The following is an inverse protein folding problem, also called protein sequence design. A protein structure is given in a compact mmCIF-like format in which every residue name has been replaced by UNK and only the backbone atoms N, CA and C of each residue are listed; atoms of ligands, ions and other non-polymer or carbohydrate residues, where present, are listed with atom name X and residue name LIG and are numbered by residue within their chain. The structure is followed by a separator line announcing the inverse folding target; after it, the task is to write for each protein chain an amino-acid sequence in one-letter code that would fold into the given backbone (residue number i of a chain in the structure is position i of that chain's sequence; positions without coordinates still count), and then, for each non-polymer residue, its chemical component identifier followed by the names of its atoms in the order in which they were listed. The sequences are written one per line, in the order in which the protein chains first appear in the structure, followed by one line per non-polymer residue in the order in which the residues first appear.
data_IF_416650315347
#
_entry.id   IF_416650315347
#
_cell.length_a   1.000
_cell.length_b   1.000
_cell.length_c   1.000
_cell.angle_alpha   90.00
_cell.angle_beta   90.00
_cell.angle_gamma   90.00
#
_symmetry.space_group_name_H-M   'P 1'
#
loop_
_entity.id
_entity.type
_entity.pdbx_description
1 polymer ?
#
# COMPACT_ATOMS: atom_id res chain seq x y z
N UNK A 1 24.31 3.83 -13.12
CA UNK A 1 24.45 4.14 -12.16
C UNK A 1 23.16 4.60 -11.24
N UNK A 2 23.05 3.50 -9.83
CA UNK A 2 22.24 3.64 -9.39
C UNK A 2 22.59 4.86 -8.51
N UNK A 3 21.46 5.85 -8.72
CA UNK A 3 21.11 6.57 -8.14
C UNK A 3 20.00 6.59 -6.48
N UNK A 4 20.40 5.63 -5.57
CA UNK A 4 19.78 5.51 -4.44
C UNK A 4 19.22 6.79 -3.74
N UNK A 5 18.10 6.40 -3.80
CA UNK A 5 16.30 7.73 -3.20
C UNK A 5 17.36 7.63 -1.90
N UNK A 6 18.26 8.90 -1.69
CA UNK A 6 18.56 8.91 -0.23
C UNK A 6 16.64 10.20 0.13
N UNK A 7 16.73 9.68 1.46
CA UNK A 7 15.48 10.03 1.56
C UNK A 7 16.41 10.69 2.73
N UNK A 8 16.10 12.14 2.63
CA UNK A 8 16.64 13.42 3.39
C UNK A 8 16.52 13.14 4.80
N UNK A 9 17.99 12.78 5.72
CA UNK A 9 17.91 12.59 7.10
C UNK A 9 16.95 13.90 7.67
N UNK A 10 16.29 13.67 8.38
CA UNK A 10 15.71 14.44 9.78
C UNK A 10 15.96 15.89 9.83
N UNK A 11 14.41 16.95 9.20
CA UNK A 11 14.14 17.60 10.41
C UNK A 11 12.72 17.14 11.35
N UNK A 12 13.55 16.95 12.94
CA UNK A 12 12.67 15.98 13.60
C UNK A 12 11.36 16.58 14.05
N UNK A 13 10.91 17.45 13.43
CA UNK A 13 9.80 18.42 13.85
C UNK A 13 8.98 18.95 12.62
N UNK A 14 9.28 17.95 11.38
CA UNK A 14 8.47 18.19 10.31
C UNK A 14 7.53 17.16 9.97
N UNK A 15 6.28 17.29 9.91
CA UNK A 15 5.33 16.32 9.61
C UNK A 15 5.79 15.84 8.41
N UNK A 16 6.01 14.43 7.96
CA UNK A 16 6.29 13.40 6.71
C UNK A 16 5.35 13.79 5.56
N UNK A 17 5.80 14.52 4.71
CA UNK A 17 5.10 14.65 3.09
C UNK A 17 4.71 13.44 2.71
N UNK A 18 3.52 13.46 2.78
CA UNK A 18 2.49 12.33 1.98
C UNK A 18 2.68 12.24 0.64
N UNK A 19 2.65 10.81 0.42
CA UNK A 19 2.66 10.76 -1.26
C UNK A 19 1.65 9.61 -1.49
N UNK A 20 0.99 9.71 -2.67
CA UNK A 20 -0.02 8.92 -3.48
C UNK A 20 1.00 7.94 -4.23
N UNK A 21 0.99 6.41 -3.43
CA UNK A 21 1.10 5.47 -4.48
C UNK A 21 -0.35 4.68 -5.06
N UNK A 22 -0.35 4.67 -6.57
CA UNK A 22 -1.04 4.24 -7.17
C UNK A 22 -1.09 2.60 -7.24
N UNK A 23 -2.33 2.35 -6.98
CA UNK A 23 -2.51 0.68 -6.76
C UNK A 23 -3.08 0.11 -8.64
N UNK A 24 -2.57 -0.61 -8.89
CA UNK A 24 -3.08 -0.42 -10.67
C UNK A 24 -3.19 -1.91 -10.92
N UNK A 25 -3.63 -2.76 -10.03
CA UNK A 25 -4.76 -4.01 -9.98
C UNK A 25 -5.89 -4.22 -11.12
N UNK A 26 -6.78 -3.15 -11.02
CA UNK A 26 -7.83 -2.95 -12.15
C UNK A 26 -7.53 -2.95 -12.95
N UNK A 27 -6.44 -2.44 -13.46
CA UNK A 27 -5.66 -1.83 -15.33
C UNK A 27 -5.71 -3.57 -15.67
N UNK A 28 -5.11 -4.42 -14.69
CA UNK A 28 -4.58 -6.25 -15.23
C UNK A 28 -5.92 -6.58 -14.97
N UNK A 29 -6.95 -6.82 -14.06
CA UNK A 29 -8.51 -7.07 -14.09
C UNK A 29 -9.08 -6.96 -15.27
N UNK A 30 -9.39 -5.67 -15.53
CA UNK A 30 -10.12 -5.05 -17.07
C UNK A 30 -9.43 -6.46 -17.82
N UNK A 31 -7.65 -6.35 -18.44
CA UNK A 31 -7.04 -7.23 -19.24
C UNK A 31 -7.58 -8.45 -19.09
N UNK A 32 -7.55 -9.04 -17.85
CA UNK A 32 -7.73 -10.68 -17.58
C UNK A 32 -9.26 -10.45 -18.22
N UNK A 33 -10.35 -10.32 -17.52
CA UNK A 33 -11.72 -10.56 -17.91
C UNK A 33 -11.77 -10.68 -19.75
N UNK A 34 -11.14 -10.21 -20.09
CA UNK A 34 -11.37 -10.19 -21.63
C UNK A 34 -9.97 -11.40 -22.17
N UNK A 35 -8.92 -11.71 -21.08
CA UNK A 35 -7.94 -13.03 -21.58
C UNK A 35 -6.88 -12.26 -22.97
N UNK A 36 -6.89 -11.11 -22.98
CA UNK A 36 -6.26 -10.30 -24.14
C UNK A 36 -4.98 -9.82 -23.69
N UNK A 37 -4.35 -8.69 -23.88
CA UNK A 37 -2.93 -7.69 -23.57
C UNK A 37 -3.46 -6.67 -23.29
N UNK A 38 -4.38 -5.95 -23.34
CA UNK A 38 -4.75 -4.63 -23.07
C UNK A 38 -5.98 -4.87 -22.48
N UNK A 39 -6.10 -3.24 -21.07
CA UNK A 39 -5.17 -2.41 -21.08
C UNK A 39 -3.79 -3.21 -20.76
N UNK A 40 -3.17 -2.25 -20.79
CA UNK A 40 -1.39 -2.95 -20.23
C UNK A 40 -1.06 -2.13 -18.79
N UNK A 41 -0.82 -3.14 -17.86
CA UNK A 41 -0.65 -2.17 -16.68
C UNK A 41 0.94 -1.70 -16.75
N UNK A 42 1.72 -1.99 -17.55
CA UNK A 42 2.81 -0.87 -17.65
C UNK A 42 2.61 0.66 -18.40
N UNK A 43 1.52 0.29 -19.17
CA UNK A 43 1.66 1.62 -19.80
C UNK A 43 0.96 2.53 -18.60
N UNK A 44 -0.15 1.51 -17.73
CA UNK A 44 -1.03 2.58 -16.92
C UNK A 44 0.27 2.63 -15.46
N UNK A 45 1.16 2.01 -15.33
CA UNK A 45 2.40 2.35 -14.55
C UNK A 45 3.04 3.79 -14.70
N UNK A 46 3.25 4.20 -16.17
CA UNK A 46 3.86 4.84 -16.93
C UNK A 46 3.29 6.53 -16.65
N UNK A 47 1.76 6.39 -16.96
CA UNK A 47 0.50 7.41 -17.02
C UNK A 47 0.46 7.76 -15.56
N UNK A 48 0.34 7.04 -14.66
CA UNK A 48 0.34 6.95 -13.42
C UNK A 48 1.31 8.05 -12.42
N UNK A 49 3.07 7.70 -13.25
CA UNK A 49 3.68 8.55 -12.69
C UNK A 49 3.66 9.85 -13.33
N UNK A 50 3.36 9.98 -14.49
CA UNK A 50 3.57 11.40 -15.24
C UNK A 50 2.60 12.23 -14.73
N UNK A 51 1.41 11.49 -13.99
CA UNK A 51 0.45 12.84 -13.41
C UNK A 51 0.48 12.85 -12.08
N UNK A 52 1.40 12.35 -11.22
CA UNK A 52 1.61 12.61 -10.26
C UNK A 52 1.63 11.72 -8.86
N UNK A 53 1.54 10.53 -9.52
CA UNK A 53 1.92 9.03 -8.25
C UNK A 53 3.53 9.32 -8.28
N UNK A 54 3.63 9.34 -6.83
CA UNK A 54 5.07 9.09 -6.10
C UNK A 54 5.74 7.49 -6.04
N UNK A 55 4.62 6.25 -6.48
CA UNK A 55 4.96 4.94 -6.89
C UNK A 55 4.01 3.88 -7.10
N UNK A 56 4.06 2.82 -7.52
CA UNK A 56 3.16 2.03 -8.04
C UNK A 56 3.18 1.04 -7.22
N UNK A 57 2.01 0.79 -7.04
CA UNK A 57 1.45 -0.93 -5.85
C UNK A 57 0.73 -2.15 -6.68
N UNK A 58 0.76 -2.64 -6.65
CA UNK A 58 0.30 -3.94 -7.23
C UNK A 58 0.44 -5.37 -6.63
N UNK A 59 -0.33 -5.93 -6.13
CA UNK A 59 -0.57 -7.30 -5.62
C UNK A 59 -0.65 -8.39 -6.45
N UNK A 60 0.16 -9.07 -7.10
CA UNK A 60 0.60 -10.13 -7.13
C UNK A 60 -0.13 -11.86 -6.29
N UNK A 61 -1.23 -11.81 -6.36
CA UNK A 61 -2.07 -12.57 -5.38
C UNK A 61 -1.29 -14.56 -6.49
N UNK A 62 -1.18 -15.22 -5.01
CA UNK A 62 -1.04 -16.77 -5.51
C UNK A 62 -2.08 -17.14 -6.76
N UNK A 63 -3.78 -16.84 -6.83
CA UNK A 63 -4.38 -17.23 -7.88
C UNK A 63 -3.96 -16.39 -9.30
N UNK A 64 -3.34 -15.26 -9.44
CA UNK A 64 -2.98 -14.48 -11.02
C UNK A 64 -3.72 -13.80 -11.43
N UNK A 65 -4.94 -13.67 -10.26
CA UNK A 65 -6.17 -13.40 -11.54
C UNK A 65 -6.39 -12.18 -12.27
N UNK A 66 -4.96 -11.40 -11.94
CA UNK A 66 -5.35 -9.72 -12.28
C UNK A 66 -3.28 -9.50 -12.63
N UNK A 67 -2.96 -9.17 -11.53
CA UNK A 67 -1.63 -9.29 -12.05
C UNK A 67 -0.79 -10.41 -12.24
N UNK A 68 0.38 -10.60 -13.18
CA UNK A 68 0.94 -11.60 -13.68
C UNK A 68 2.38 -11.27 -13.34
N UNK A 69 3.32 -12.82 -12.79
CA UNK A 69 4.77 -12.78 -12.49
C UNK A 69 5.37 -11.30 -13.63
N UNK A 70 5.16 -12.03 -15.23
CA UNK A 70 5.61 -10.87 -15.82
C UNK A 70 5.54 -9.79 -15.93
N UNK A 71 4.47 -9.21 -15.33
CA UNK A 71 3.80 -7.54 -14.85
C UNK A 71 5.01 -7.06 -13.99
N UNK A 72 5.08 -8.08 -13.05
CA UNK A 72 5.82 -7.31 -11.99
C UNK A 72 7.41 -7.37 -12.28
N UNK A 73 7.97 -8.21 -13.00
CA UNK A 73 9.60 -8.26 -13.71
C UNK A 73 9.44 -7.10 -14.41
N UNK A 74 8.66 -7.07 -15.14
CA UNK A 74 8.54 -5.58 -15.94
C UNK A 74 8.25 -4.54 -15.65
N UNK A 75 7.43 -4.30 -14.04
CA UNK A 75 7.28 -3.31 -13.30
C UNK A 75 8.39 -2.70 -12.82
N UNK A 76 9.37 -3.81 -12.16
CA UNK A 76 10.76 -3.05 -11.24
C UNK A 76 12.01 -2.68 -12.19
N UNK A 77 11.33 -2.96 -13.63
CA UNK A 77 12.95 -2.03 -14.28
C UNK A 77 12.10 -0.64 -15.32
N UNK A 78 11.36 -0.66 -14.71
CA UNK A 78 10.14 0.48 -15.44
C UNK A 78 9.91 1.54 -14.84
N UNK A 79 9.35 1.04 -13.42
CA UNK A 79 9.02 1.97 -12.40
C UNK A 79 10.04 2.96 -11.66
N UNK A 80 10.09 4.81 -11.84
CA UNK A 80 11.15 5.72 -12.19
C UNK A 80 10.80 5.63 -10.08
N UNK A 81 9.41 6.01 -9.41
CA UNK A 81 9.30 5.75 -8.14
C UNK A 81 9.20 4.78 -7.69
N UNK A 82 8.24 4.60 -6.26
CA UNK A 82 8.28 3.46 -5.40
C UNK A 82 7.45 2.78 -6.03
N UNK A 83 8.22 1.55 -6.03
CA UNK A 83 7.56 0.16 -6.60
C UNK A 83 7.62 -0.85 -5.36
N UNK A 84 6.07 -0.66 -4.89
CA UNK A 84 5.72 -1.81 -3.96
C UNK A 84 4.69 -2.50 -4.60
N UNK A 85 5.31 -4.27 -3.95
CA UNK A 85 4.78 -5.28 -4.07
C UNK A 85 3.77 -6.07 -3.24
N UNK A 86 2.55 -5.64 -2.79
CA UNK A 86 1.71 -6.63 -2.32
C UNK A 86 1.73 -7.98 -2.20
N UNK A 87 1.99 -8.71 -1.15
CA UNK A 87 2.13 -10.43 -1.91
C UNK A 87 1.66 -11.15 -0.20
N UNK A 88 1.18 -12.25 -0.27
CA UNK A 88 0.85 -13.12 0.89
C UNK A 88 1.92 -13.81 1.36
N UNK A 89 2.28 -14.65 2.26
CA UNK A 89 2.92 -15.03 3.23
C UNK A 89 3.19 -16.01 2.56
N UNK A 90 3.24 -16.85 1.22
CA UNK A 90 3.13 -17.87 0.36
C UNK A 90 4.78 -17.96 0.00
N UNK A 91 5.47 -19.24 -0.49
CA UNK A 91 6.58 -18.96 -0.70
C UNK A 91 7.35 -19.21 -1.90
N UNK A 92 6.22 -19.36 -2.96
CA UNK A 92 6.17 -19.12 -4.39
C UNK A 92 5.91 -17.80 -4.51
N UNK A 93 5.36 -16.52 -4.43
CA UNK A 93 5.32 -15.05 -4.17
C UNK A 93 6.65 -14.79 -3.54
N UNK A 94 7.15 -15.21 -2.40
CA UNK A 94 8.37 -14.94 -1.63
C UNK A 94 9.44 -14.66 -2.57
N UNK A 95 9.45 -16.01 -3.77
CA UNK A 95 10.70 -16.16 -4.32
C UNK A 95 10.40 -15.26 -5.50
N UNK A 96 9.18 -14.94 -5.87
CA UNK A 96 9.01 -13.82 -7.11
C UNK A 96 9.82 -12.41 -6.33
N UNK A 97 9.62 -11.75 -5.10
CA UNK A 97 9.49 -11.02 -4.42
C UNK A 97 11.31 -10.90 -4.19
N UNK A 98 11.86 -12.00 -3.86
CA UNK A 98 13.50 -12.37 -3.69
C UNK A 98 14.25 -12.34 -5.13
N UNK A 99 13.73 -12.80 -6.38
CA UNK A 99 14.19 -12.17 -7.75
C UNK A 99 14.04 -10.69 -8.49
N UNK A 100 13.13 -10.22 -7.78
CA UNK A 100 12.97 -9.00 -8.66
C UNK A 100 13.39 -7.64 -7.29
N UNK A 101 13.45 -7.91 -5.92
CA UNK A 101 13.75 -7.57 -4.80
C UNK A 101 12.89 -5.62 -5.14
N UNK A 102 11.91 -5.83 -5.00
CA UNK A 102 10.91 -4.11 -5.18
C UNK A 102 11.44 -3.23 -4.17
N UNK A 103 11.32 -2.09 -4.09
CA UNK A 103 11.58 -0.96 -3.02
C UNK A 103 10.94 -1.38 -1.74
N UNK A 104 9.33 -1.94 -1.41
CA UNK A 104 8.96 -2.36 -0.31
C UNK A 104 8.26 -3.51 -0.74
N UNK A 105 8.10 -4.05 0.47
CA UNK A 105 7.06 -5.65 0.17
C UNK A 105 5.71 -5.14 1.12
N UNK A 106 4.59 -5.00 0.85
CA UNK A 106 3.63 -5.22 2.51
C UNK A 106 3.01 -6.44 1.50
N UNK A 107 2.85 -7.38 3.46
CA UNK A 107 2.06 -8.51 3.33
C UNK A 107 0.65 -8.49 3.57
N UNK A 108 0.07 -9.12 2.86
CA UNK A 108 -1.43 -8.97 2.82
C UNK A 108 -2.21 -10.38 3.02
N UNK A 109 -3.03 -10.40 3.89
CA UNK A 109 -3.87 -11.56 3.67
C UNK A 109 -4.42 -12.08 2.61
N UNK A 110 -4.33 -13.69 1.92
CA UNK A 110 -5.23 -13.69 0.98
C UNK A 110 -5.77 -15.21 1.51
N UNK A 111 -5.75 -15.96 2.31
CA UNK A 111 -6.20 -17.17 2.74
C UNK A 111 -6.95 -16.81 3.93
N UNK A 112 -7.91 -17.67 4.46
CA UNK A 112 -8.93 -17.36 5.38
C UNK A 112 -8.36 -17.79 6.96
N UNK A 113 -7.21 -18.07 6.65
CA UNK A 113 -5.98 -18.49 7.96
C UNK A 113 -5.30 -17.58 8.09
N UNK A 114 -4.98 -16.12 6.98
CA UNK A 114 -4.30 -15.37 7.35
C UNK A 114 -5.01 -13.86 8.03
N UNK A 115 -6.64 -14.40 7.71
CA UNK A 115 -7.00 -12.78 7.87
C UNK A 115 -7.59 -12.65 9.63
N UNK A 116 -7.58 -11.62 10.08
CA UNK A 116 -8.00 -11.21 11.67
C UNK A 116 -9.76 -11.01 10.70
N UNK A 117 -10.57 -11.07 12.13
CA UNK A 117 -12.08 -11.24 11.67
C UNK A 117 -12.42 -9.86 11.06
N UNK A 118 -11.95 -8.64 10.81
CA UNK A 118 -11.79 -7.28 10.13
C UNK A 118 -11.39 -7.63 8.20
N UNK A 119 -10.39 -8.13 8.22
CA UNK A 119 -9.81 -7.86 6.98
C UNK A 119 -8.29 -8.14 7.01
N UNK A 120 -7.58 -7.55 8.21
CA UNK A 120 -6.05 -7.20 7.73
C UNK A 120 -5.40 -8.10 8.04
N UNK A 121 -3.93 -8.50 8.24
CA UNK A 121 -3.20 -9.61 8.47
C UNK A 121 -3.26 -9.94 9.63
N UNK A 122 -3.30 -11.36 10.35
CA UNK A 122 -2.90 -11.98 11.58
C UNK A 122 -1.55 -11.81 11.49
N UNK A 123 -1.04 -11.06 12.15
CA UNK A 123 -0.02 -10.69 12.59
C UNK A 123 0.68 -11.89 13.87
N UNK A 124 -0.10 -12.02 14.68
CA UNK A 124 0.43 -12.47 15.92
C UNK A 124 0.08 -14.10 15.77
N UNK A 125 -0.21 -14.82 14.81
CA UNK A 125 -0.33 -16.23 14.61
C UNK A 125 0.98 -16.62 13.39
N UNK A 126 1.55 -15.55 13.24
CA UNK A 126 2.57 -15.40 11.74
C UNK A 126 3.79 -14.86 12.26
N UNK A 127 4.04 -14.47 13.55
CA UNK A 127 5.13 -13.53 14.05
C UNK A 127 6.24 -14.19 13.62
N UNK A 128 6.94 -14.97 14.05
CA UNK A 128 7.75 -15.96 13.51
C UNK A 128 8.44 -15.91 11.91
N UNK A 129 7.50 -16.13 11.64
CA UNK A 129 7.64 -16.14 10.08
C UNK A 129 7.83 -15.06 9.31
N UNK A 130 6.52 -13.80 9.83
CA UNK A 130 7.27 -12.70 9.63
C UNK A 130 8.60 -11.61 9.73
N UNK A 131 8.84 -12.13 11.10
CA UNK A 131 10.22 -12.11 11.57
C UNK A 131 11.10 -12.15 10.82
N UNK A 132 11.27 -13.60 10.38
CA UNK A 132 12.31 -14.02 9.63
C UNK A 132 12.48 -13.27 8.17
N UNK A 133 11.44 -13.05 7.46
CA UNK A 133 11.05 -12.60 6.37
C UNK A 133 11.53 -11.18 6.57
N UNK A 134 11.28 -10.15 7.39
CA UNK A 134 11.41 -9.06 6.99
C UNK A 134 12.98 -8.61 7.47
N UNK A 135 13.85 -9.57 8.20
CA UNK A 135 15.29 -9.75 8.67
C UNK A 135 16.31 -9.76 6.92
N UNK A 136 15.15 -11.04 5.95
CA UNK A 136 15.91 -11.23 4.90
C UNK A 136 15.64 -9.81 4.15
N UNK A 137 14.82 -9.46 3.99
CA UNK A 137 14.45 -8.50 3.09
C UNK A 137 15.24 -7.26 3.29
N UNK A 138 15.36 -6.92 4.92
CA UNK A 138 16.17 -5.72 5.22
C UNK A 138 17.33 -5.92 4.92
N UNK A 139 18.41 -7.10 4.85
CA UNK A 139 19.46 -6.89 4.42
C UNK A 139 20.00 -7.01 2.98
N UNK A 140 18.62 -7.11 1.89
CA UNK A 140 18.27 -6.46 0.68
C UNK A 140 17.82 -5.18 0.91
N UNK A 141 17.99 -4.48 1.61
CA UNK A 141 17.65 -3.25 1.59
C UNK A 141 16.02 -3.12 1.02
N UNK A 142 15.20 -4.20 1.16
CA UNK A 142 13.77 -3.79 0.74
C UNK A 142 13.01 -3.62 2.29
N UNK A 143 12.06 -2.44 2.02
CA UNK A 143 11.52 -2.20 3.09
C UNK A 143 9.93 -2.78 3.56
N UNK A 144 9.95 -3.47 4.27
CA UNK A 144 8.75 -3.94 4.77
C UNK A 144 7.33 -3.42 5.75
N UNK A 145 6.70 -3.89 5.07
CA UNK A 145 5.23 -3.22 5.43
C UNK A 145 3.97 -4.44 5.65
N UNK A 146 3.69 -4.59 7.06
CA UNK A 146 2.40 -5.27 7.21
C UNK A 146 0.82 -4.36 7.03
N UNK A 147 0.11 -4.80 6.14
CA UNK A 147 -1.24 -4.62 5.89
C UNK A 147 -1.84 -5.04 7.17
N UNK A 148 -2.25 -3.92 8.16
CA UNK A 148 -2.98 -4.71 9.68
C UNK A 148 -4.26 -4.09 10.10
N UNK A 149 -5.76 -4.31 10.52
CA UNK A 149 -6.49 -3.23 11.36
C UNK A 149 -5.83 -2.08 12.03
N UNK A 150 -6.52 -1.23 12.40
CA UNK A 150 -6.43 -0.47 13.28
C UNK A 150 -6.46 -0.45 14.75
N UNK A 151 -5.53 -1.52 15.10
CA UNK A 151 -5.19 -2.42 16.50
C UNK A 151 -4.28 -2.01 17.10
N UNK A 152 -4.55 -1.97 18.41
CA UNK A 152 -2.78 -1.94 19.14
C UNK A 152 -2.47 -2.85 19.44
N UNK A 153 -2.90 -4.29 19.70
CA UNK A 153 -2.36 -5.61 20.13
C UNK A 153 -1.27 -6.27 18.90
N UNK A 154 -2.07 -5.68 17.40
CA UNK A 154 -1.40 -6.40 15.99
C UNK A 154 -0.16 -5.26 16.51
N UNK A 155 -0.51 -3.90 16.26
CA UNK A 155 0.51 -2.98 16.39
C UNK A 155 1.72 -3.22 17.26
N UNK A 156 1.62 -3.89 18.57
CA UNK A 156 2.53 -4.02 19.24
C UNK A 156 3.65 -5.52 18.66
N UNK A 157 2.43 -6.61 18.27
CA UNK A 157 2.85 -7.45 17.62
C UNK A 157 3.72 -6.72 16.40
N UNK A 158 3.93 -6.32 15.13
CA UNK A 158 4.09 -5.97 14.61
C UNK A 158 5.86 -5.21 14.69
N UNK A 159 5.53 -4.05 15.85
CA UNK A 159 6.82 -3.73 16.68
C UNK A 159 8.04 -5.19 16.92
N UNK A 160 7.57 -6.05 17.52
CA UNK A 160 8.08 -7.57 17.63
C UNK A 160 9.02 -8.35 16.39
N UNK A 161 8.32 -8.02 15.05
CA UNK A 161 8.78 -8.77 13.68
C UNK A 161 9.80 -7.85 13.07
N UNK A 162 10.10 -6.19 13.93
CA UNK A 162 10.88 -5.38 13.06
C UNK A 162 10.33 -5.16 12.17
N UNK A 163 9.15 -5.06 11.22
CA UNK A 163 8.92 -4.07 9.79
C UNK A 163 8.86 -2.65 10.26
N UNK A 164 9.28 -2.27 9.27
CA UNK A 164 9.47 -0.94 8.69
C UNK A 164 8.49 0.43 8.60
N UNK A 165 6.69 -0.31 8.68
CA UNK A 165 6.13 0.02 7.95
C UNK A 165 4.81 -0.81 8.31
N UNK A 166 3.53 0.02 8.97
CA UNK A 166 2.18 -0.67 8.78
C UNK A 166 1.53 -0.11 7.82
N UNK A 167 0.69 -0.48 7.13
CA UNK A 167 -0.57 0.18 6.43
C UNK A 167 -2.08 -0.26 7.22
N UNK A 168 -2.40 0.94 7.42
CA UNK A 168 -3.73 0.89 8.12
C UNK A 168 -4.66 0.40 7.23
N UNK A 169 -5.42 -0.14 7.15
CA UNK A 169 -7.22 -0.79 6.85
C UNK A 169 -7.89 0.10 7.27
N UNK A 170 -8.21 0.66 6.03
CA UNK A 170 -9.56 1.66 6.05
C UNK A 170 -10.97 1.04 5.91
N UNK A 171 -11.00 0.00 5.38
CA UNK A 171 -12.33 -0.29 4.54
C UNK A 171 -13.42 -0.29 5.77
N UNK A 172 -13.20 -0.48 7.28
CA UNK A 172 -14.62 -0.14 8.20
C UNK A 172 -14.63 1.59 8.24
N UNK A 173 -13.75 1.90 7.95
CA UNK A 173 -13.77 3.43 8.16
C UNK A 173 -14.59 3.97 6.78
N UNK A 174 -14.18 3.55 5.41
CA UNK A 174 -14.75 4.07 4.28
C UNK A 174 -16.05 2.83 4.02
N UNK A 175 -16.50 1.73 4.60
CA UNK A 175 -17.69 1.21 4.67
C UNK A 175 -18.43 1.67 5.51
N UNK A 176 -18.39 2.26 6.49
CA UNK A 176 -19.49 2.77 7.76
C UNK A 176 -20.74 3.42 6.81
N UNK A 177 -21.67 2.72 7.37
CA UNK A 177 -23.50 3.18 7.08
C UNK A 177 -23.75 3.77 7.67
N UNK A 178 -23.05 5.07 8.95
CA UNK A 178 -23.39 6.25 9.30
C UNK A 178 -22.32 7.04 9.18
N UNK A 179 -22.48 8.58 10.05
CA UNK A 179 -21.69 9.22 10.42
C UNK A 179 -20.86 8.67 11.37
N UNK A 180 -21.51 8.34 12.49
CA UNK A 180 -21.42 8.21 13.20
C UNK A 180 -20.05 7.01 13.65
N UNK A 181 -20.86 5.40 12.78
CA UNK A 181 -19.79 4.72 12.80
C UNK A 181 -18.32 5.12 12.07
N UNK A 182 -18.71 6.09 10.94
CA UNK A 182 -17.28 6.72 10.42
C UNK A 182 -16.54 7.24 11.13
N UNK A 183 -16.99 7.90 11.94
CA UNK A 183 -16.37 9.23 12.70
C UNK A 183 -15.44 8.36 14.00
N UNK A 184 -16.07 7.05 14.42
CA UNK A 184 -15.72 6.15 15.40
C UNK A 184 -14.27 5.27 14.54
N UNK A 185 -14.28 4.56 13.67
CA UNK A 185 -13.54 3.80 12.55
C UNK A 185 -12.52 5.04 12.05
N UNK A 186 -12.25 6.46 12.02
CA UNK A 186 -11.63 7.23 12.11
C UNK A 186 -10.73 7.58 13.35
N UNK A 187 -11.30 7.52 14.61
CA UNK A 187 -11.03 7.82 15.87
C UNK A 187 -9.91 6.49 16.06
N UNK A 188 -10.42 5.37 15.42
CA UNK A 188 -9.64 4.17 15.75
C UNK A 188 -7.96 4.52 14.77
N UNK A 189 -7.99 4.76 13.09
CA UNK A 189 -7.33 4.82 12.73
C UNK A 189 -6.13 5.61 13.13
N UNK A 190 -6.75 6.80 13.67
CA UNK A 190 -5.69 8.07 14.48
C UNK A 190 -4.93 7.71 15.57
N UNK A 191 -5.64 6.62 16.74
CA UNK A 191 -5.30 6.05 17.79
C UNK A 191 -4.13 4.90 17.23
N UNK A 192 -4.01 4.28 16.38
CA UNK A 192 -3.49 3.38 15.99
C UNK A 192 -2.27 3.88 15.23
N UNK A 193 -2.36 4.94 14.74
CA UNK A 193 -1.18 5.99 14.20
C UNK A 193 -0.34 6.37 15.37
N UNK A 194 -0.81 6.97 15.76
CA UNK A 194 -0.07 7.38 16.81
C UNK A 194 0.65 6.34 17.95
N UNK A 195 -0.08 5.52 18.02
CA UNK A 195 0.69 4.33 18.68
C UNK A 195 1.69 3.81 17.77
N UNK A 196 1.61 3.78 16.09
CA UNK A 196 2.76 3.29 15.46
C UNK A 196 4.16 3.91 15.39
N UNK A 197 3.74 5.28 15.52
CA UNK A 197 4.60 6.57 15.57
C UNK A 197 5.46 6.33 17.36
N UNK A 198 4.69 6.39 18.14
CA UNK A 198 5.35 5.93 19.43
C UNK A 198 5.76 4.82 19.75
N UNK A 199 5.91 3.73 19.05
CA UNK A 199 6.81 2.66 18.84
C UNK A 199 8.02 2.70 17.73
N UNK A 200 7.93 4.19 17.18
CA UNK A 200 9.02 4.08 15.66
C UNK A 200 8.89 3.52 14.51
N UNK A 201 6.97 3.28 14.45
CA UNK A 201 6.74 2.19 13.13
C UNK A 201 6.27 3.38 12.22
N UNK A 202 6.35 3.46 11.19
CA UNK A 202 6.13 4.51 10.12
C UNK A 202 4.61 4.08 9.74
N UNK A 203 3.87 4.76 9.22
CA UNK A 203 2.22 5.18 8.91
C UNK A 203 1.78 4.72 7.20
N UNK A 204 1.60 4.23 7.16
CA UNK A 204 0.57 3.94 5.41
C UNK A 204 -0.64 3.75 5.87
N UNK A 205 -1.85 3.83 4.77
CA UNK A 205 -3.01 3.92 5.15
C UNK A 205 -3.50 3.00 3.66
N UNK A 206 -4.38 2.72 3.49
CA UNK A 206 -5.22 2.29 2.23
C UNK A 206 -6.30 1.45 2.22
N UNK A 207 -7.02 1.01 1.30
CA UNK A 207 -7.89 0.18 0.94
C UNK A 207 -9.63 0.85 0.96
N UNK A 208 -10.14 1.08 -0.12
CA UNK A 208 -11.24 2.03 0.10
C UNK A 208 -11.69 3.30 -0.15
N UNK A 209 -10.28 4.01 -0.17
CA UNK A 209 -10.35 5.15 0.17
C UNK A 209 -10.85 5.98 -1.77
N UNK A 210 -11.76 6.81 -1.89
CA UNK A 210 -11.66 7.84 -2.78
C UNK A 210 -11.74 9.21 -2.54
N UNK A 211 -12.34 10.00 -3.43
CA UNK A 211 -11.70 11.24 -3.60
C UNK A 211 -13.07 12.09 -2.64
N UNK A 212 -14.02 11.71 -1.77
CA UNK A 212 -14.87 11.99 -1.06
C UNK A 212 -13.95 11.62 0.32
N UNK A 213 -13.64 10.47 0.57
CA UNK A 213 -13.47 10.27 2.03
C UNK A 213 -11.92 10.12 2.04
N UNK A 214 -11.31 10.11 1.29
CA UNK A 214 -9.80 10.79 1.68
C UNK A 214 -9.26 11.62 2.76
N UNK A 215 -9.69 12.73 2.75
CA UNK A 215 -9.19 14.10 3.24
C UNK A 215 -9.14 14.25 4.53
N UNK A 216 -9.93 13.25 5.54
CA UNK A 216 -9.91 13.01 6.86
C UNK A 216 -8.95 11.97 7.14
N UNK A 217 -8.67 10.83 6.01
CA UNK A 217 -7.37 9.78 6.50
C UNK A 217 -6.37 10.37 6.65
N UNK A 218 -6.05 11.50 5.51
CA UNK A 218 -5.05 12.69 5.46
C UNK A 218 -4.55 13.48 6.55
N UNK A 219 -5.36 13.42 7.35
CA UNK A 219 -4.87 14.22 8.42
C UNK A 219 -4.52 12.86 9.74
N UNK A 220 -4.38 11.84 9.71
CA UNK A 220 -3.77 10.69 10.09
C UNK A 220 -2.38 11.18 10.94
N UNK A 221 -2.28 11.13 12.48
CA UNK A 221 -0.60 11.39 13.16
C UNK A 221 0.14 10.36 12.39
N UNK A 222 1.44 11.07 11.72
CA UNK A 222 2.31 10.53 10.80
C UNK A 222 2.30 9.34 9.68
N UNK A 223 1.59 9.76 8.70
CA UNK A 223 0.94 9.46 7.81
C UNK A 223 2.03 9.60 6.91
N UNK A 224 2.21 8.72 5.72
CA UNK A 224 3.33 8.89 5.22
C UNK A 224 2.95 8.89 3.75
N UNK A 225 2.29 7.66 3.15
CA UNK A 225 2.03 7.26 2.71
C UNK A 225 0.39 7.01 1.89
N UNK A 226 -0.29 6.84 1.09
CA UNK A 226 -1.62 6.01 0.33
C UNK A 226 -1.29 5.31 -0.56
N UNK A 227 -2.20 4.36 0.12
CA UNK A 227 -2.14 2.83 -1.41
C UNK A 227 -3.41 2.96 -2.03
N UNK A 228 -4.19 3.78 -3.08
CA UNK A 228 -4.92 3.93 -3.47
C UNK A 228 -5.29 3.08 -4.93
N UNK A 229 -6.79 2.09 -4.98
CA UNK A 229 -6.92 2.01 -6.77
C UNK A 229 -7.84 1.85 -7.10
N UNK A 230 -8.43 0.78 -6.63
CA UNK A 230 -9.87 0.62 -7.23
C UNK A 230 -10.53 1.90 -7.27
N UNK A 231 -10.65 3.19 -6.78
CA UNK A 231 -11.23 4.15 -7.28
C UNK A 231 -10.89 5.56 -7.98
N UNK A 232 -9.51 5.37 -8.43
CA UNK A 232 -8.57 5.53 -9.29
C UNK A 232 -9.10 5.18 -10.76
N UNK A 233 -8.67 3.95 -10.73
CA UNK A 233 -9.38 3.15 -12.21
C UNK A 233 -10.90 3.04 -12.11
N UNK A 234 -11.69 2.76 -11.43
CA UNK A 234 -12.94 3.37 -11.47
C UNK A 234 -13.28 5.12 -12.00
N UNK A 235 -13.00 5.93 -11.65
CA UNK A 235 -13.10 7.26 -11.66
C UNK A 235 -12.68 7.39 -13.19
N UNK A 236 -11.00 6.52 -13.66
CA UNK A 236 -10.09 6.78 -15.68
C UNK A 236 -11.24 6.28 -16.22
N UNK A 237 -12.46 5.39 -16.20
CA UNK A 237 -13.20 5.15 -16.67
C UNK A 237 -14.13 6.54 -17.47
N UNK A 238 -14.59 6.95 -16.79
CA UNK A 238 -15.46 8.46 -17.41
C UNK A 238 -14.33 9.29 -17.94
N UNK A 239 -13.02 9.79 -16.95
CA UNK A 239 -12.45 10.81 -17.15
C UNK A 239 -10.86 10.35 -17.54
N UNK A 240 -10.51 9.39 -18.00
CA UNK A 240 -9.27 8.81 -18.43
C UNK A 240 -8.58 8.82 -17.11
N UNK A 241 -7.19 7.67 -17.18
CA UNK A 241 -6.60 7.66 -16.24
C UNK A 241 -5.52 8.36 -15.61
N UNK A 242 -5.19 9.62 -16.68
CA UNK A 242 -4.51 10.82 -16.36
C UNK A 242 -5.22 11.98 -15.40
N UNK A 243 -6.11 11.83 -15.79
CA UNK A 243 -7.05 13.09 -15.02
C UNK A 243 -7.52 12.57 -13.27
N UNK A 244 -7.96 11.23 -13.53
CA UNK A 244 -8.25 10.27 -12.25
C UNK A 244 -7.16 10.39 -11.74
N UNK A 245 -6.13 10.41 -11.83
CA UNK A 245 -4.64 9.87 -11.20
C UNK A 245 -4.22 11.76 -10.49
N UNK A 246 -4.27 12.70 -11.73
CA UNK A 246 -3.96 13.88 -11.10
C UNK A 246 -5.07 14.40 -10.13
N UNK A 247 -6.53 14.17 -9.79
CA UNK A 247 -7.27 14.89 -9.17
C UNK A 247 -6.68 13.63 -7.95
N UNK A 248 -6.44 13.07 -7.76
CA UNK A 248 -6.13 12.44 -6.46
C UNK A 248 -4.86 12.90 -5.77
N UNK A 249 -3.76 12.91 -6.53
CA UNK A 249 -2.37 14.03 -6.88
C UNK A 249 -2.77 14.96 -5.49
N UNK A 250 -3.30 15.55 -6.34
CA UNK A 250 -3.96 17.18 -5.98
C UNK A 250 -4.47 17.06 -4.22
N UNK A 251 -5.29 16.06 -3.97
CA UNK A 251 -6.01 15.91 -3.01
C UNK A 251 -4.67 15.29 -1.89
N UNK A 252 -4.23 15.03 -2.02
CA UNK A 252 -2.70 14.74 -1.64
C UNK A 252 -1.71 15.68 -1.09
N UNK A 253 -1.54 16.47 -1.94
CA UNK A 253 -0.78 17.44 -2.18
C UNK A 253 -0.90 18.84 -1.53
N UNK A 254 -2.48 18.62 -1.73
CA UNK A 254 -3.32 20.03 -1.12
C UNK A 254 -3.11 19.54 0.93
N UNK A 255 -2.85 18.09 1.23
CA UNK A 255 -2.67 18.07 2.62
C UNK A 255 -1.31 18.22 3.54
N UNK A 256 -0.05 18.83 2.39
CA UNK A 256 1.22 18.63 2.82
C UNK A 256 1.48 20.25 2.81
N UNK A 257 0.59 21.22 2.43
CA UNK A 257 0.50 22.92 3.11
C UNK A 257 -0.54 23.05 4.05
#
# INVERSE_FOLDING_TARGET
SCIGWMYPLERKDAMPRKILCVNIDHIATIREARGGTEPDPIAGARICEQNGAAGITVHLREDRRHIQDRDVITLRDIVIGKFNLEMALSDDIIGIARSVLPDQITLVPEKREELTTEGGLNVMKNESRIRDLVVEFKEKAVVVSLFIEPDLPTIDATKRTGADFIEIHTGSYCNAGSHEDRSRELQRIYRAAEHAVSLGIRVNAGHGLNYTNVRDVLRTPGLEELNIGHSIIAQSVFTGLATAVRDMAILVEESNA
#
